data_IF_290689762331
#
_entry.id   IF_290689762331
#
_cell.length_a   1.000
_cell.length_b   1.000
_cell.length_c   1.000
_cell.angle_alpha   90.00
_cell.angle_beta   90.00
_cell.angle_gamma   90.00
#
_symmetry.space_group_name_H-M   'P 1'
#
loop_
_entity.id
_entity.type
_entity.pdbx_description
1 polymer ?
#
# COMPACT_ATOMS: atom_id res chain seq x y z
N UNK A 1 15.24 9.86 15.42
CA UNK A 1 14.12 9.44 14.65
C UNK A 1 13.44 10.23 13.71
N UNK A 2 13.77 9.50 12.45
CA UNK A 2 14.20 9.57 11.01
C UNK A 2 12.93 9.73 10.54
N UNK A 3 11.85 10.73 10.46
CA UNK A 3 10.96 10.90 9.75
C UNK A 3 10.93 11.45 8.32
N UNK A 4 11.20 10.12 7.37
CA UNK A 4 11.40 10.34 6.08
C UNK A 4 9.78 10.55 5.06
N UNK A 5 10.42 12.16 5.03
CA UNK A 5 9.13 12.86 4.43
C UNK A 5 9.47 13.68 3.14
N UNK A 6 8.30 13.20 1.80
CA UNK A 6 9.02 14.04 0.37
C UNK A 6 7.98 14.62 0.42
N UNK A 7 7.98 16.15 -0.15
CA UNK A 7 7.06 16.82 -0.70
C UNK A 7 7.94 17.53 -2.21
N UNK A 8 8.16 16.28 -2.98
CA UNK A 8 7.73 16.78 -4.53
C UNK A 8 8.86 15.45 -5.14
N UNK A 9 9.52 14.96 -4.08
CA UNK A 9 10.25 13.16 -5.05
C UNK A 9 9.46 11.98 -4.65
N UNK A 10 9.76 11.36 -5.58
CA UNK A 10 9.62 9.26 -5.36
C UNK A 10 10.43 9.21 -3.75
N UNK A 11 10.15 8.44 -3.20
CA UNK A 11 10.64 7.42 -1.82
C UNK A 11 11.11 6.52 -2.24
N UNK A 12 12.71 6.20 -2.84
CA UNK A 12 13.03 4.61 -2.43
C UNK A 12 13.72 4.39 -1.31
N UNK A 13 13.47 3.07 -1.11
CA UNK A 13 14.00 2.67 0.04
C UNK A 13 14.57 1.38 -0.55
N UNK A 14 16.19 1.60 -0.21
CA UNK A 14 17.10 0.61 -0.90
C UNK A 14 17.14 -0.89 -0.09
N UNK A 15 17.05 -1.81 -0.54
CA UNK A 15 17.20 -2.92 -0.34
C UNK A 15 17.76 -2.80 1.23
N UNK A 16 17.89 -4.05 2.41
CA UNK A 16 17.57 -4.55 3.35
C UNK A 16 17.47 -3.51 4.22
N UNK A 17 16.66 -1.82 3.87
CA UNK A 17 16.72 -0.89 5.08
C UNK A 17 15.86 -0.99 5.70
N UNK A 18 15.65 -0.77 7.24
CA UNK A 18 15.19 -0.54 8.33
C UNK A 18 14.38 1.32 8.07
N UNK A 19 13.42 1.28 7.98
CA UNK A 19 12.50 2.43 8.45
C UNK A 19 11.64 2.66 9.58
N UNK A 20 12.39 2.97 10.91
CA UNK A 20 11.68 3.13 12.40
C UNK A 20 10.50 3.84 12.19
N UNK A 21 10.31 4.78 11.52
CA UNK A 21 9.30 6.09 11.58
C UNK A 21 8.76 5.65 10.40
N UNK A 22 7.64 6.60 10.13
CA UNK A 22 6.23 6.26 8.53
C UNK A 22 7.33 6.90 7.40
N UNK A 23 6.51 6.20 6.51
CA UNK A 23 6.99 6.77 4.79
C UNK A 23 5.28 7.90 4.46
N UNK A 24 6.24 9.00 4.25
CA UNK A 24 5.30 9.85 3.62
C UNK A 24 5.12 10.49 2.30
N UNK A 25 4.65 10.22 1.05
CA UNK A 25 4.89 10.86 -0.21
C UNK A 25 3.46 11.19 -0.28
N UNK A 26 3.41 12.56 -1.02
CA UNK A 26 2.08 13.40 -1.47
C UNK A 26 1.87 13.20 -2.96
N UNK A 27 3.15 13.69 -3.75
CA UNK A 27 3.06 13.67 -5.34
C UNK A 27 4.26 12.68 -6.10
N UNK A 28 4.50 11.93 -5.49
CA UNK A 28 5.93 10.76 -5.79
C UNK A 28 5.49 9.41 -5.49
N UNK A 29 5.67 8.40 -6.31
CA UNK A 29 5.75 6.94 -5.45
C UNK A 29 6.38 6.35 -4.51
N UNK A 30 6.52 5.66 -4.00
CA UNK A 30 7.04 4.89 -2.76
C UNK A 30 7.28 3.34 -2.81
N UNK A 31 8.65 3.27 -3.41
CA UNK A 31 9.28 1.89 -4.17
C UNK A 31 9.87 1.42 -2.52
N UNK A 32 10.06 0.56 -2.22
CA UNK A 32 10.65 -0.51 -1.54
C UNK A 32 11.29 -1.91 -1.22
N UNK A 33 12.60 -1.84 -1.81
CA UNK A 33 13.56 -2.84 -2.50
C UNK A 33 13.36 -4.20 -1.63
N UNK A 34 13.56 -5.35 -1.66
CA UNK A 34 13.64 -5.98 -1.25
C UNK A 34 14.49 -6.31 0.17
N UNK A 35 14.01 -6.98 1.29
CA UNK A 35 14.38 -6.90 2.77
C UNK A 35 14.35 -5.89 3.38
N UNK A 36 13.24 -4.89 2.94
CA UNK A 36 12.96 -3.54 3.39
C UNK A 36 11.71 -4.23 4.77
N UNK A 37 12.04 -3.27 6.12
CA UNK A 37 11.32 -3.31 6.96
C UNK A 37 10.73 -1.91 7.41
N UNK A 38 9.71 -1.31 7.32
CA UNK A 38 8.60 -0.78 8.14
C UNK A 38 8.34 -0.87 9.19
N UNK A 39 8.49 0.10 10.56
CA UNK A 39 8.35 -0.20 11.55
C UNK A 39 6.99 0.56 11.50
N UNK A 40 7.03 1.55 11.23
CA UNK A 40 5.78 2.50 10.84
C UNK A 40 4.77 2.39 9.94
N UNK A 41 3.71 3.39 9.55
CA UNK A 41 2.71 3.16 8.46
C UNK A 41 3.41 4.15 7.06
N UNK A 42 2.37 3.57 6.24
CA UNK A 42 3.11 3.94 4.32
C UNK A 42 1.81 4.87 4.42
N UNK A 43 2.12 5.97 3.84
CA UNK A 43 0.87 7.01 3.39
C UNK A 43 1.52 7.71 2.00
N UNK A 44 0.65 7.50 1.03
CA UNK A 44 0.91 7.96 -0.38
C UNK A 44 -1.00 8.42 -0.30
N UNK A 45 -0.28 9.88 -0.99
CA UNK A 45 -1.95 10.66 -1.78
C UNK A 45 -1.83 10.51 -3.44
N UNK A 46 -0.66 10.73 -4.36
CA UNK A 46 -0.92 10.88 -5.47
C UNK A 46 0.20 9.90 -6.02
N UNK A 47 0.81 8.95 -5.57
CA UNK A 47 1.83 7.93 -5.94
C UNK A 47 1.49 6.52 -5.90
N UNK A 48 2.09 6.09 -6.64
CA UNK A 48 2.13 4.35 -6.86
C UNK A 48 3.10 3.88 -5.36
N UNK A 49 2.14 2.80 -4.66
CA UNK A 49 3.23 2.23 -3.33
C UNK A 49 3.60 0.86 -3.91
N UNK A 50 4.70 0.67 -4.41
CA UNK A 50 5.38 -0.74 -5.06
C UNK A 50 6.33 -1.15 -3.68
N UNK A 51 6.09 -2.17 -3.31
CA UNK A 51 7.09 -3.22 -2.24
C UNK A 51 6.77 -4.37 -2.48
N UNK A 52 8.34 -4.84 -2.66
CA UNK A 52 8.72 -6.25 -2.72
C UNK A 52 9.75 -6.75 -1.63
N UNK A 53 9.52 -8.18 -1.42
CA UNK A 53 9.92 -8.80 -0.17
C UNK A 53 9.95 -7.43 1.41
N UNK A 54 8.84 -7.12 1.35
CA UNK A 54 9.08 -6.18 2.54
C UNK A 54 8.10 -6.20 3.31
N UNK A 55 8.38 -5.96 4.55
CA UNK A 55 7.77 -5.99 5.70
C UNK A 55 7.19 -4.69 6.47
N UNK A 56 5.98 -4.19 6.47
CA UNK A 56 5.12 -3.56 6.75
C UNK A 56 4.73 -3.46 8.11
N UNK A 57 4.71 -3.28 9.67
CA UNK A 57 4.23 -3.79 10.97
C UNK A 57 3.25 -2.60 10.90
N UNK A 58 3.07 -2.26 10.24
CA UNK A 58 1.44 -1.11 10.05
C UNK A 58 0.47 -1.38 9.41
N UNK A 59 0.14 -0.17 8.89
CA UNK A 59 -1.21 0.11 7.92
C UNK A 59 -0.29 0.53 6.81
N UNK A 60 -0.95 0.45 5.38
CA UNK A 60 -0.60 1.03 4.22
C UNK A 60 -2.13 1.92 3.66
N UNK A 61 -1.71 3.65 3.89
CA UNK A 61 -2.89 4.20 3.08
C UNK A 61 -2.72 5.10 1.88
N UNK A 62 -3.64 4.86 1.13
CA UNK A 62 -3.59 5.46 -0.05
C UNK A 62 -4.81 6.21 -0.11
N UNK A 63 -4.55 8.06 -1.68
CA UNK A 63 -5.42 8.42 -1.80
C UNK A 63 -6.02 8.39 -3.34
N UNK A 64 -5.11 8.26 -4.12
CA UNK A 64 -5.33 7.91 -5.40
C UNK A 64 -3.93 6.89 -6.24
N UNK A 65 -3.31 6.22 -5.35
CA UNK A 65 -2.24 5.83 -5.81
C UNK A 65 -2.46 3.91 -5.82
N UNK A 66 -2.39 3.50 -6.56
CA UNK A 66 -2.51 1.96 -6.66
C UNK A 66 -1.47 1.51 -5.83
N UNK A 67 -1.84 0.01 -4.91
CA UNK A 67 -0.57 -0.59 -4.01
C UNK A 67 -0.91 -2.00 -4.83
N UNK A 68 1.20 -2.12 -5.02
CA UNK A 68 2.14 -3.54 -5.20
C UNK A 68 2.46 -3.82 -4.55
N UNK A 69 2.15 -5.00 -3.91
CA UNK A 69 2.68 -6.03 -3.23
C UNK A 69 3.45 -7.17 -3.87
N UNK A 70 4.45 -7.20 -3.84
CA UNK A 70 5.31 -7.91 -4.61
C UNK A 70 6.38 -9.32 -3.86
N UNK A 71 6.44 -10.61 -4.33
CA UNK A 71 7.62 -11.74 -3.62
C UNK A 71 7.34 -11.16 -1.92
N UNK A 72 6.68 -12.22 -1.48
CA UNK A 72 6.27 -12.36 -0.09
C UNK A 72 6.11 -10.96 1.22
N UNK A 73 6.11 -10.08 0.25
CA UNK A 73 5.37 -8.91 1.30
C UNK A 73 4.24 -8.95 2.47
N UNK A 74 4.69 -8.28 3.29
CA UNK A 74 3.50 -8.71 4.36
C UNK A 74 3.39 -7.10 4.71
N UNK A 75 2.02 -6.81 4.77
CA UNK A 75 1.54 -5.70 5.50
C UNK A 75 0.61 -6.41 7.00
N UNK A 76 1.12 -6.41 8.21
CA UNK A 76 0.51 -6.57 9.43
C UNK A 76 -0.73 -5.89 9.41
N UNK A 77 -1.02 -4.62 8.75
CA UNK A 77 -1.65 -4.06 9.60
C UNK A 77 -3.11 -4.06 8.28
N UNK A 78 -3.73 -2.97 8.23
CA UNK A 78 -4.32 -2.72 7.50
C UNK A 78 -4.28 -1.97 6.13
N UNK A 79 -4.98 -2.31 4.96
CA UNK A 79 -4.37 -1.16 3.58
C UNK A 79 -6.38 -0.44 3.78
N UNK A 80 -6.02 0.77 3.67
CA UNK A 80 -6.48 1.62 3.60
C UNK A 80 -6.74 2.61 1.89
N UNK A 81 -7.76 2.31 1.35
CA UNK A 81 -8.04 3.49 0.41
C UNK A 81 -8.94 5.07 0.62
N UNK A 82 -8.61 6.23 0.88
CA UNK A 82 -9.19 7.49 1.17
C UNK A 82 -9.63 8.02 -0.07
N UNK A 83 -10.97 8.73 0.21
CA UNK A 83 -11.19 10.00 -0.54
C UNK A 83 -11.14 11.10 -0.03
N UNK A 84 -10.11 12.65 -0.96
CA UNK A 84 -10.50 13.56 -1.03
C UNK A 84 -11.04 14.50 -1.88
N UNK A 85 -11.92 14.89 -1.10
CA UNK A 85 -13.36 15.60 -2.05
C UNK A 85 -12.72 16.76 -2.57
N UNK A 86 -14.22 16.71 -3.64
CA UNK A 86 -13.94 17.67 -4.40
C UNK A 86 -13.72 17.05 -6.21
N UNK A 87 -13.71 16.14 -6.98
CA UNK A 87 -13.77 15.75 -8.08
C UNK A 87 -14.77 14.44 -8.38
N UNK A 88 -15.25 14.52 -9.20
CA UNK A 88 -16.88 13.63 -9.74
C UNK A 88 -16.46 12.46 -10.66
N UNK A 89 -15.24 12.62 -10.53
CA UNK A 89 -14.46 11.35 -11.73
C UNK A 89 -14.66 10.33 -10.67
N UNK A 90 -14.98 8.66 -11.18
CA UNK A 90 -14.90 7.44 -10.37
C UNK A 90 -13.46 7.11 -10.13
N UNK A 91 -13.24 7.49 -9.19
CA UNK A 91 -11.57 7.15 -9.22
C UNK A 91 -11.21 5.80 -8.68
N UNK A 92 -10.63 4.60 -9.70
CA UNK A 92 -9.98 3.41 -9.37
C UNK A 92 -8.79 3.39 -9.10
N UNK A 93 -9.04 2.51 -7.90
CA UNK A 93 -7.72 2.54 -7.23
C UNK A 93 -7.44 0.93 -7.08
N UNK A 94 -6.09 0.37 -7.64
CA UNK A 94 -5.65 -1.10 -7.95
C UNK A 94 -4.67 -1.80 -6.98
N UNK A 95 -5.57 -2.48 -6.28
CA UNK A 95 -4.33 -3.37 -5.25
C UNK A 95 -3.90 -4.32 -5.63
N UNK A 96 -2.93 -4.51 -6.22
CA UNK A 96 -2.27 -5.93 -6.49
C UNK A 96 -1.26 -6.98 -5.67
N UNK A 97 -1.90 -8.00 -5.22
CA UNK A 97 -1.19 -8.86 -3.96
C UNK A 97 -0.53 -9.89 -4.89
N UNK A 98 0.96 -9.81 -5.26
CA UNK A 98 1.31 -10.84 -5.84
C UNK A 98 2.31 -11.64 -5.22
N UNK A 99 2.93 -12.86 -5.99
CA UNK A 99 3.99 -13.99 -5.08
C UNK A 99 4.20 -14.23 -3.92
N UNK A 100 3.27 -14.86 -3.25
CA UNK A 100 2.52 -14.92 -1.88
C UNK A 100 2.55 -13.57 -1.13
N UNK A 101 2.17 -12.62 -1.45
CA UNK A 101 2.58 -11.48 -0.25
C UNK A 101 1.02 -11.55 0.74
N UNK A 102 1.10 -11.09 1.58
CA UNK A 102 0.20 -11.49 2.58
C UNK A 102 -0.01 -10.18 3.32
N UNK A 103 -1.37 -9.71 3.70
CA UNK A 103 -2.42 -8.96 4.18
C UNK A 103 -3.11 -9.46 5.76
N UNK A 104 -2.34 -9.18 6.71
CA UNK A 104 -2.71 -9.84 7.83
C UNK A 104 -4.05 -9.24 8.50
N UNK A 105 -4.30 -7.71 8.43
CA UNK A 105 -5.05 -7.18 8.89
C UNK A 105 -6.80 -6.67 7.46
N UNK A 106 -7.18 -5.84 7.67
CA UNK A 106 -8.18 -5.75 6.61
C UNK A 106 -7.88 -4.77 5.32
N UNK A 107 -8.47 -4.50 4.50
CA UNK A 107 -8.61 -4.06 3.24
C UNK A 107 -9.95 -3.10 3.08
N UNK A 108 -9.66 -1.85 3.06
CA UNK A 108 -10.96 -1.00 3.17
C UNK A 108 -10.88 -0.03 2.60
N UNK A 109 -12.04 0.34 1.42
CA UNK A 109 -11.87 1.90 0.53
C UNK A 109 -13.48 2.19 0.93
N UNK A 110 -12.57 3.37 0.82
CA UNK A 110 -13.96 4.66 1.21
C UNK A 110 -15.02 4.46 0.56
N UNK A 111 -16.28 4.67 -0.02
CA UNK A 111 -17.36 4.77 -0.18
C UNK A 111 -17.10 5.16 -1.86
N UNK A 112 -16.43 6.20 -1.78
CA UNK A 112 -16.51 6.98 -3.19
C UNK A 112 -15.49 6.93 -4.09
N UNK A 113 -14.90 5.66 -3.61
CA UNK A 113 -13.20 5.15 -4.45
C UNK A 113 -13.86 3.71 -4.99
N UNK A 114 -13.49 3.82 -6.26
CA UNK A 114 -13.65 1.81 -6.60
C UNK A 114 -12.43 1.74 -6.52
N UNK A 115 -12.49 0.04 -5.33
CA UNK A 115 -11.02 -0.05 -5.24
C UNK A 115 -11.45 -1.79 -5.82
N UNK A 116 -10.34 -1.84 -6.56
CA UNK A 116 -9.93 -3.54 -7.00
C UNK A 116 -9.32 -4.24 -6.49
N UNK A 117 -9.10 -5.42 -5.87
CA UNK A 117 -8.08 -5.76 -4.96
C UNK A 117 -7.95 -7.05 -5.99
N UNK A 118 -6.75 -7.42 -6.65
CA UNK A 118 -5.76 -8.23 -7.68
C UNK A 118 -5.09 -9.35 -6.59
N UNK A 119 -5.87 -10.53 -6.40
CA UNK A 119 -5.19 -11.85 -5.62
C UNK A 119 -4.89 -12.76 -6.63
N UNK A 120 -3.11 -13.05 -6.56
CA UNK A 120 -2.75 -14.09 -7.29
C UNK A 120 -2.86 -15.19 -6.49
N UNK A 121 -2.94 -16.42 -7.07
CA UNK A 121 -2.68 -17.72 -6.31
C UNK A 121 -1.51 -18.00 -5.25
N UNK A 122 -1.36 -17.48 -4.53
CA UNK A 122 -0.96 -18.21 -3.28
C UNK A 122 -0.47 -16.71 -1.99
N UNK A 123 -0.46 -15.78 -2.48
CA UNK A 123 -1.10 -14.27 -1.77
C UNK A 123 -2.34 -14.77 -1.00
N UNK A 124 -2.11 -14.22 0.21
CA UNK A 124 -3.58 -14.32 2.01
C UNK A 124 -4.13 -12.99 1.78
N UNK A 125 -5.47 -12.89 1.97
CA UNK A 125 -5.83 -11.96 2.68
C UNK A 125 -6.41 -12.45 4.14
N UNK A 126 -5.84 -12.08 5.38
CA UNK A 126 -6.64 -12.59 6.49
C UNK A 126 -7.80 -11.59 7.12
N UNK A 127 -7.67 -10.14 7.20
CA UNK A 127 -8.62 -9.56 7.26
C UNK A 127 -10.10 -9.80 6.79
N UNK A 128 -11.38 -8.39 6.89
CA UNK A 128 -11.71 -8.54 5.87
C UNK A 128 -11.71 -7.17 4.98
N UNK A 129 -12.82 -7.43 3.85
CA UNK A 129 -12.40 -6.68 2.95
C UNK A 129 -14.15 -6.11 2.71
N UNK A 130 -13.53 -4.55 2.66
CA UNK A 130 -14.36 -3.43 3.22
C UNK A 130 -14.56 -2.73 1.53
N UNK A 131 -15.87 -2.61 0.84
CA UNK A 131 -16.07 -1.23 -0.07
C UNK A 131 -14.63 -1.58 -0.95
N UNK A 132 -14.44 -2.70 -1.65
CA UNK A 132 -13.91 -3.15 -2.40
C UNK A 132 -13.91 -4.54 -2.93
N UNK A 133 -13.92 -4.44 -4.22
CA UNK A 133 -13.99 -5.71 -4.74
C UNK A 133 -12.89 -6.61 -5.03
N UNK A 134 -13.19 -7.74 -4.65
CA UNK A 134 -11.77 -8.64 -4.89
C UNK A 134 -11.93 -9.19 -6.33
N UNK A 135 -10.69 -9.59 -6.91
CA UNK A 135 -10.54 -10.07 -8.21
C UNK A 135 -9.77 -11.19 -8.33
N UNK A 136 -9.28 -12.52 -8.25
CA UNK A 136 -9.07 -13.58 -8.22
C UNK A 136 -8.17 -14.05 -9.73
N UNK A 137 -6.87 -13.62 -9.79
CA UNK A 137 -6.16 -13.86 -10.67
C UNK A 137 -5.37 -15.41 -10.71
#
# INVERSE_FOLDING_TARGET
MDEVKSVNGGITVEENSIIQDDLESVNGGISCDEGVRVHGEINSVNGIIDISKTVVDRDITTVNGDIHMNNESVVKGNIRVEAKGISSDSRKVEIHLRGNSMVEGDIVGDEDVIVEVYLEKGSEIRGEIVNAELVEE
#
